data_IF_467294406352
#
_entry.id   IF_467294406352
#
_cell.length_a   1.000
_cell.length_b   1.000
_cell.length_c   1.000
_cell.angle_alpha   90.00
_cell.angle_beta   90.00
_cell.angle_gamma   90.00
#
_symmetry.space_group_name_H-M   'P 1'
#
loop_
_entity.id
_entity.type
_entity.pdbx_description
1 polymer ?
#
# COMPACT_ATOMS: atom_id res chain seq x y z
N UNK A 1 -15.03 6.92 4.80
CA UNK A 1 -14.38 5.68 5.25
C UNK A 1 -14.85 4.82 5.70
N UNK A 2 -15.41 3.36 4.81
CA UNK A 2 -15.89 2.12 5.59
C UNK A 2 -14.49 1.59 6.08
N UNK A 3 -14.08 1.30 7.19
CA UNK A 3 -12.83 -0.03 7.63
C UNK A 3 -13.23 -1.28 7.67
N UNK A 4 -12.95 -2.07 7.27
CA UNK A 4 -13.22 -3.27 7.38
C UNK A 4 -12.62 -3.95 8.19
N UNK A 5 -12.85 -5.10 9.11
CA UNK A 5 -12.99 -5.79 10.10
C UNK A 5 -11.09 -5.80 10.15
N UNK A 6 -10.45 -6.32 8.88
CA UNK A 6 -8.82 -7.15 8.95
C UNK A 6 -8.31 -6.04 8.54
N UNK A 7 -6.57 -6.08 8.11
CA UNK A 7 -6.23 -4.49 7.57
C UNK A 7 -4.98 -4.95 7.10
N UNK A 8 -4.30 -4.95 6.09
CA UNK A 8 -2.83 -5.16 6.06
C UNK A 8 -2.01 -3.65 5.74
N UNK A 9 -0.75 -3.53 6.92
CA UNK A 9 -0.17 -2.70 6.30
C UNK A 9 1.23 -2.91 5.34
N UNK A 10 1.06 -2.13 4.42
CA UNK A 10 2.04 -2.25 3.24
C UNK A 10 2.87 -1.03 2.98
N UNK A 11 4.34 -1.28 3.67
CA UNK A 11 5.31 -0.18 3.51
C UNK A 11 5.93 -0.35 1.87
N UNK A 12 5.75 0.83 1.26
CA UNK A 12 6.60 0.71 -0.31
C UNK A 12 7.69 2.18 0.46
N UNK A 13 9.09 1.99 1.02
CA UNK A 13 9.72 3.15 1.28
C UNK A 13 10.00 3.81 -0.60
N UNK A 14 10.38 2.87 -1.39
CA UNK A 14 10.57 3.85 -2.75
C UNK A 14 9.59 4.11 -3.71
N UNK A 15 8.26 3.47 -3.84
CA UNK A 15 7.31 3.56 -4.83
C UNK A 15 6.95 2.78 -5.98
N UNK A 16 7.73 1.71 -5.95
CA UNK A 16 8.14 0.51 -6.53
C UNK A 16 7.37 -0.44 -5.99
N UNK A 17 6.88 -1.02 -5.63
CA UNK A 17 6.28 -2.15 -4.66
C UNK A 17 4.65 -2.38 -4.93
N UNK A 18 3.62 -1.06 -5.28
CA UNK A 18 2.44 -1.02 -4.77
C UNK A 18 1.66 -1.97 -5.92
N UNK A 19 1.90 -1.73 -7.19
CA UNK A 19 1.10 -3.10 -7.91
C UNK A 19 1.27 -4.76 -7.47
N UNK A 20 2.63 -4.91 -7.19
CA UNK A 20 2.69 -6.48 -6.85
C UNK A 20 2.42 -6.42 -5.23
N UNK A 21 2.33 -5.96 -4.23
CA UNK A 21 1.63 -5.56 -3.29
C UNK A 21 -0.01 -5.98 -3.50
N UNK A 22 -0.71 -5.45 -3.84
CA UNK A 22 -1.93 -5.33 -4.62
C UNK A 22 -2.62 -6.75 -5.06
N UNK A 23 -1.64 -7.16 -6.12
CA UNK A 23 -1.83 -8.51 -6.65
C UNK A 23 -1.82 -9.74 -5.91
N UNK A 24 -0.76 -9.40 -4.55
CA UNK A 24 -0.63 -10.79 -3.58
C UNK A 24 -1.88 -10.04 -2.49
N UNK A 25 -2.46 -8.97 -2.56
CA UNK A 25 -3.95 -9.40 -1.33
C UNK A 25 -5.15 -9.04 -2.42
N UNK A 26 -5.00 -9.02 -3.99
CA UNK A 26 -6.15 -9.74 -4.30
C UNK A 26 -6.04 -11.76 -4.22
N UNK A 27 -4.64 -12.02 -4.15
CA UNK A 27 -4.58 -13.46 -4.31
C UNK A 27 -5.15 -13.82 -3.34
N UNK A 28 -4.75 -13.31 -1.88
CA UNK A 28 -5.45 -13.91 -1.02
C UNK A 28 -6.70 -13.88 -0.80
N UNK A 29 -7.38 -12.70 -1.00
CA UNK A 29 -8.29 -12.98 -1.71
C UNK A 29 -9.57 -13.82 -2.61
N UNK A 30 -8.62 -13.90 -3.29
CA UNK A 30 -9.37 -15.15 -3.83
C UNK A 30 -8.76 -16.62 -3.21
N UNK A 31 -7.83 -16.73 -2.16
CA UNK A 31 -8.11 -17.66 -1.37
C UNK A 31 -9.01 -17.67 -0.40
N UNK A 32 -9.71 -16.68 -0.31
CA UNK A 32 -10.94 -16.59 0.77
C UNK A 32 -10.58 -15.49 2.12
N UNK A 33 -9.23 -14.89 1.92
CA UNK A 33 -8.42 -14.31 2.94
C UNK A 33 -9.05 -12.61 2.44
N UNK A 34 -10.22 -12.05 3.29
CA UNK A 34 -10.13 -10.97 3.29
C UNK A 34 -9.91 -9.90 4.20
N UNK A 35 -8.78 -9.13 3.64
CA UNK A 35 -8.07 -8.27 4.29
C UNK A 35 -7.88 -6.81 3.61
N UNK A 36 -8.04 -6.00 4.00
CA UNK A 36 -7.72 -4.54 3.22
C UNK A 36 -6.13 -3.92 3.09
N UNK A 37 -5.52 -3.77 1.73
CA UNK A 37 -3.99 -2.80 2.15
C UNK A 37 -4.47 -1.45 3.03
N UNK A 38 -3.31 -1.23 3.42
CA UNK A 38 -3.27 0.28 4.24
C UNK A 38 -1.98 0.42 4.11
N UNK A 39 -1.38 1.87 3.06
CA UNK A 39 -0.34 2.15 2.44
C UNK A 39 0.11 3.16 3.13
N UNK A 40 1.47 2.49 3.88
CA UNK A 40 1.89 3.10 5.27
C UNK A 40 3.37 3.49 4.74
N UNK A 41 4.46 4.81 5.51
CA UNK A 41 5.15 5.11 5.13
C UNK A 41 5.28 6.28 6.50
N UNK A 42 6.62 6.06 7.06
CA UNK A 42 7.08 6.82 8.74
C UNK A 42 7.52 7.94 7.95
N UNK A 43 7.34 9.27 8.76
CA UNK A 43 7.97 10.62 8.47
C UNK A 43 9.55 9.98 8.88
N UNK A 44 10.38 9.14 9.38
CA UNK A 44 11.84 8.82 9.63
C UNK A 44 11.91 8.25 7.92
N UNK A 45 11.28 7.60 7.54
CA UNK A 45 11.51 6.90 5.96
C UNK A 45 11.65 8.02 4.53
N UNK A 46 10.45 8.76 4.84
CA UNK A 46 10.58 10.24 4.31
C UNK A 46 11.77 10.80 3.94
N UNK A 47 11.97 11.33 5.32
CA UNK A 47 13.53 12.08 5.43
C UNK A 47 14.52 11.11 5.08
N UNK A 48 15.00 9.67 4.95
CA UNK A 48 15.89 9.32 4.55
C UNK A 48 15.95 8.93 3.11
N UNK A 49 15.10 9.17 2.74
CA UNK A 49 14.93 9.23 0.69
C UNK A 49 14.47 10.30 -0.05
N UNK A 50 14.31 11.11 1.19
CA UNK A 50 13.93 12.90 0.65
C UNK A 50 12.48 12.47 -0.30
N UNK A 51 11.60 12.15 0.11
CA UNK A 51 10.44 11.68 -0.26
C UNK A 51 8.93 12.47 0.73
N UNK A 52 7.81 12.37 0.05
CA UNK A 52 6.82 13.34 0.71
C UNK A 52 5.79 12.23 1.05
N UNK A 53 4.33 12.60 1.76
CA UNK A 53 3.27 11.56 2.06
C UNK A 53 3.23 12.12 0.38
N UNK A 54 3.09 12.95 -0.65
CA UNK A 54 2.12 12.85 -1.58
C UNK A 54 2.64 11.49 -2.61
N UNK A 55 3.75 11.27 -2.14
CA UNK A 55 4.82 10.11 -2.96
C UNK A 55 3.86 8.72 -3.19
N UNK A 56 3.60 8.52 -1.59
CA UNK A 56 3.03 6.98 -1.06
C UNK A 56 1.40 7.26 -1.54
N UNK A 57 0.95 8.38 -1.67
CA UNK A 57 -0.23 8.23 -2.18
C UNK A 57 -0.46 8.09 -3.64
N UNK A 58 0.21 8.65 -4.51
CA UNK A 58 0.67 9.17 -6.10
C UNK A 58 0.55 7.29 -5.91
N UNK A 59 1.81 6.02 -5.67
CA UNK A 59 1.77 4.81 -6.07
C UNK A 59 1.05 3.97 -5.35
N UNK A 60 0.14 4.15 -4.62
CA UNK A 60 -1.30 3.54 -4.29
C UNK A 60 -2.06 3.84 -5.06
N UNK A 61 -2.22 5.15 -5.46
CA UNK A 61 -3.42 5.56 -6.52
C UNK A 61 -3.08 5.12 -8.05
N UNK A 62 -1.65 5.17 -8.19
CA UNK A 62 -0.96 4.04 -9.96
C UNK A 62 -1.70 2.80 -9.55
N UNK A 63 -1.06 1.60 -8.01
CA UNK A 63 -1.22 0.74 -8.08
C UNK A 63 -2.93 0.34 -8.10
N UNK A 64 -3.65 1.22 -8.01
CA UNK A 64 -5.26 0.70 -8.24
C UNK A 64 -5.74 0.97 -9.67
N UNK A 65 -4.81 2.01 -10.50
CA UNK A 65 -5.54 2.38 -11.58
C UNK A 65 -4.55 1.42 -12.84
N UNK A 66 -4.04 0.75 -12.42
CA UNK A 66 -3.01 0.05 -13.53
C UNK A 66 -3.90 -1.46 -13.59
#
# INVERSE_FOLDING_TARGET
MKLEKYSFGIGDRFGQQGLAQLEALIKAKEEGIEIVPVWNKSNREHQIIHSSPEDTFLEANNAVLA
#
